data_IF_123739294070
#
_entry.id   IF_123739294070
#
_cell.length_a   1.000
_cell.length_b   1.000
_cell.length_c   1.000
_cell.angle_alpha   90.00
_cell.angle_beta   90.00
_cell.angle_gamma   90.00
#
_symmetry.space_group_name_H-M   'P 1'
#
loop_
_entity.id
_entity.type
_entity.pdbx_description
1 polymer ?
#
# COMPACT_ATOMS: atom_id res chain seq x y z
N UNK A 1 0.38 22.13 3.84
CA UNK A 1 1.51 21.01 5.00
C UNK A 1 1.02 20.03 5.47
N UNK A 2 -0.19 20.37 6.07
CA UNK A 2 -1.16 19.25 6.86
C UNK A 2 -1.33 17.85 5.73
N UNK A 3 -1.80 18.43 4.84
CA UNK A 3 -1.85 17.18 4.10
C UNK A 3 -1.26 16.26 3.61
N UNK A 4 -0.19 16.87 3.13
CA UNK A 4 1.08 16.54 2.48
C UNK A 4 1.53 15.34 3.61
N UNK A 5 1.41 15.54 4.82
CA UNK A 5 1.84 14.95 6.19
C UNK A 5 0.64 13.43 5.94
N UNK A 6 0.12 13.77 5.93
CA UNK A 6 -1.11 13.01 6.23
C UNK A 6 -1.30 12.02 4.94
N UNK A 7 -0.95 12.35 3.88
CA UNK A 7 -0.70 11.52 2.65
C UNK A 7 0.51 10.56 2.78
N UNK A 8 1.70 11.08 3.16
CA UNK A 8 2.88 10.84 3.43
C UNK A 8 2.71 9.39 4.56
N UNK A 9 1.99 9.58 5.51
CA UNK A 9 1.97 8.76 6.62
C UNK A 9 0.78 7.66 5.96
N UNK A 10 -0.28 8.05 5.42
CA UNK A 10 -1.22 6.72 4.73
C UNK A 10 -0.32 5.86 3.65
N UNK A 11 0.38 6.24 3.09
CA UNK A 11 1.23 5.87 2.02
C UNK A 11 2.88 4.93 2.68
N UNK A 12 2.74 5.48 3.92
CA UNK A 12 3.85 4.49 4.65
C UNK A 12 3.03 3.19 5.68
N UNK A 13 1.57 3.21 5.33
CA UNK A 13 0.74 2.18 5.98
C UNK A 13 0.98 1.38 4.60
N UNK A 14 0.48 1.72 3.30
CA UNK A 14 0.33 1.47 2.10
C UNK A 14 1.59 0.18 1.72
N UNK A 15 2.68 0.99 2.13
CA UNK A 15 3.53 0.12 1.63
C UNK A 15 4.35 -0.88 2.77
N UNK A 16 3.87 -0.51 4.24
CA UNK A 16 3.96 -2.07 5.09
C UNK A 16 3.53 -3.15 4.27
N UNK A 17 1.45 -2.65 4.45
CA UNK A 17 0.84 -3.21 4.22
C UNK A 17 1.04 -4.26 2.50
N UNK A 18 1.81 -3.27 2.23
CA UNK A 18 2.32 -4.22 0.42
C UNK A 18 3.29 -4.85 0.91
N UNK A 19 4.55 -4.92 1.72
CA UNK A 19 5.69 -6.05 2.24
C UNK A 19 5.19 -7.08 3.02
N UNK A 20 3.80 -6.77 3.42
CA UNK A 20 3.31 -8.08 4.47
C UNK A 20 2.73 -9.42 3.82
N UNK A 21 2.83 -10.81 3.56
CA UNK A 21 2.02 -11.62 2.60
C UNK A 21 0.64 -11.45 3.18
N UNK A 22 0.03 -11.46 2.24
CA UNK A 22 -1.47 -11.85 2.94
C UNK A 22 -2.40 -10.38 2.75
N UNK A 23 -1.79 -9.39 2.97
CA UNK A 23 -2.07 -8.01 3.06
C UNK A 23 -2.01 -6.80 1.83
N UNK A 24 -3.15 -6.32 1.11
CA UNK A 24 -2.77 -6.26 0.08
C UNK A 24 -3.13 -4.32 0.32
N UNK A 25 -2.12 -3.27 -0.09
CA UNK A 25 -2.29 -2.38 -0.05
C UNK A 25 -3.20 -1.35 -0.70
N UNK A 26 -3.40 -1.76 -1.85
CA UNK A 26 -5.23 -1.47 -1.77
C UNK A 26 -6.07 -1.27 -1.12
N UNK A 27 -6.07 -2.42 -0.32
CA UNK A 27 -7.28 -2.48 0.93
C UNK A 27 -6.91 -1.74 2.26
N UNK A 28 -5.54 -1.16 2.44
CA UNK A 28 -5.15 -0.32 3.11
C UNK A 28 -5.99 1.18 2.85
N UNK A 29 -5.35 1.34 1.83
CA UNK A 29 -5.43 2.77 0.95
C UNK A 29 -7.30 3.13 1.15
N UNK A 30 -7.85 2.07 1.21
CA UNK A 30 -9.96 1.80 1.07
C UNK A 30 -9.89 2.02 2.65
N UNK A 31 -9.43 1.79 3.25
CA UNK A 31 -9.41 1.70 4.95
C UNK A 31 -9.42 3.32 5.21
N UNK A 32 -8.21 3.40 4.80
CA UNK A 32 -7.76 4.89 4.97
C UNK A 32 -8.79 5.94 4.46
N UNK A 33 -8.99 5.56 3.51
CA UNK A 33 -10.29 6.57 2.66
C UNK A 33 -9.28 7.58 2.05
N UNK A 34 -8.29 6.82 1.15
CA UNK A 34 -7.52 7.44 -0.47
C UNK A 34 -7.69 6.84 -1.58
N UNK A 35 -8.23 5.84 -1.40
CA UNK A 35 -8.24 4.39 -2.80
C UNK A 35 -8.61 5.34 -3.79
N UNK A 36 -10.12 6.41 -3.56
CA UNK A 36 -10.28 6.95 -4.66
C UNK A 36 -9.81 7.93 -5.39
N UNK A 37 -8.93 9.06 -4.40
CA UNK A 37 -7.96 9.70 -4.84
C UNK A 37 -6.82 9.11 -5.26
N UNK A 38 -6.21 8.08 -4.68
CA UNK A 38 -5.11 7.50 -5.68
C UNK A 38 -5.32 6.98 -6.90
N UNK A 39 -6.85 6.50 -7.09
CA UNK A 39 -7.11 6.00 -8.50
C UNK A 39 -7.52 7.06 -9.35
N UNK A 40 -8.03 7.87 -9.05
CA UNK A 40 -8.46 9.38 -9.74
C UNK A 40 -7.01 9.65 -10.10
N UNK A 41 -6.29 10.10 -9.31
CA UNK A 41 -4.90 10.61 -9.62
C UNK A 41 -3.93 9.96 -10.95
N UNK A 42 -4.06 8.40 -10.50
CA UNK A 42 -3.69 7.34 -11.41
C UNK A 42 -4.07 7.32 -12.59
N UNK A 43 -5.23 7.88 -12.83
CA UNK A 43 -6.07 7.62 -13.86
C UNK A 43 -5.73 9.09 -14.89
N UNK A 44 -5.73 10.00 -14.14
CA UNK A 44 -5.88 11.39 -14.88
C UNK A 44 -4.57 12.03 -15.23
N UNK A 45 -3.26 11.07 -14.41
CA UNK A 45 -2.05 11.70 -14.72
C UNK A 45 -1.84 11.55 -15.82
N UNK A 46 -1.36 10.60 -16.78
CA UNK A 46 -1.09 10.29 -18.32
C UNK A 46 -1.56 11.49 -19.16
N UNK A 47 -3.08 11.62 -19.00
CA UNK A 47 -3.98 12.68 -20.33
C UNK A 47 -3.68 13.91 -19.77
N UNK A 48 -3.22 14.05 -18.39
CA UNK A 48 -2.84 15.52 -18.16
C UNK A 48 -1.72 15.71 -18.76
N UNK A 49 -0.51 14.94 -18.88
CA UNK A 49 0.72 14.88 -19.15
C UNK A 49 0.72 15.15 -20.29
N UNK A 50 0.01 14.72 -21.23
CA UNK A 50 -0.14 14.41 -22.69
C UNK A 50 -0.58 15.81 -23.29
N UNK A 51 -1.73 16.18 -22.56
CA UNK A 51 -2.55 17.78 -22.82
C UNK A 51 -1.57 18.64 -22.56
N UNK A 52 -1.02 18.51 -21.71
CA UNK A 52 -0.29 19.67 -20.88
C UNK A 52 -0.67 20.61 -20.09
N UNK A 53 -1.80 19.56 -19.29
CA UNK A 53 -2.57 20.44 -18.66
C UNK A 53 -1.80 20.63 -17.07
N UNK A 54 -0.55 21.33 -16.93
CA UNK A 54 -0.67 21.78 -15.67
C UNK A 54 -1.15 21.22 -14.36
N UNK A 55 -2.40 22.43 -14.62
CA UNK A 55 -3.44 22.45 -12.98
C UNK A 55 -3.81 21.19 -12.47
N UNK A 56 -3.99 20.07 -13.47
CA UNK A 56 -4.56 19.07 -13.10
C UNK A 56 -3.06 18.08 -13.01
N UNK A 57 -2.00 17.95 -13.46
CA UNK A 57 -0.94 17.55 -13.50
C UNK A 57 -0.31 17.89 -11.97
N UNK A 58 -0.25 19.31 -11.70
CA UNK A 58 0.10 19.82 -10.02
C UNK A 58 -0.77 18.61 -9.30
N UNK A 59 -1.81 19.07 -9.51
CA UNK A 59 -3.37 18.34 -8.69
C UNK A 59 -2.97 16.85 -8.08
N UNK A 60 -2.41 16.09 -9.43
CA UNK A 60 -2.44 14.22 -9.17
C UNK A 60 -1.01 14.83 -8.44
N UNK A 61 0.02 15.22 -8.92
CA UNK A 61 1.31 14.89 -8.17
C UNK A 61 1.24 15.05 -6.93
N UNK A 62 0.11 16.00 -6.52
CA UNK A 62 -0.16 16.54 -4.97
C UNK A 62 -0.13 15.39 -4.46
N UNK A 63 -1.13 14.71 -4.60
CA UNK A 63 -1.31 13.35 -3.74
C UNK A 63 -0.09 12.09 -4.22
N UNK A 64 0.31 11.80 -5.38
CA UNK A 64 0.65 10.62 -5.25
C UNK A 64 2.25 11.09 -5.10
N UNK A 65 2.70 12.09 -5.17
CA UNK A 65 4.25 12.34 -4.43
C UNK A 65 4.63 11.93 -3.26
N UNK A 66 3.50 12.64 -2.15
CA UNK A 66 3.41 12.16 -0.87
C UNK A 66 3.38 10.70 -0.43
N UNK A 67 2.21 9.76 -0.84
CA UNK A 67 1.72 8.74 -1.05
C UNK A 67 3.06 8.01 -1.37
N UNK A 68 3.41 8.57 -2.53
CA UNK A 68 4.89 7.60 -3.36
C UNK A 68 6.02 7.38 -2.42
N UNK A 69 6.67 8.16 -1.63
CA UNK A 69 7.64 8.74 -1.09
C UNK A 69 7.17 7.66 0.13
N UNK A 70 5.88 8.08 1.13
CA UNK A 70 5.60 7.53 1.90
C UNK A 70 5.81 5.72 2.18
N UNK A 71 5.19 5.36 0.76
CA UNK A 71 5.00 3.78 0.37
C UNK A 71 6.89 3.66 0.15
N UNK A 72 7.44 4.12 -0.43
CA UNK A 72 8.94 3.70 -0.58
C UNK A 72 9.70 3.34 0.35
N UNK A 73 9.71 4.64 1.10
CA UNK A 73 10.45 4.81 2.43
C UNK A 73 9.79 3.78 3.48
N UNK A 74 9.14 3.13 3.35
CA UNK A 74 8.48 2.36 4.20
C UNK A 74 9.01 1.00 3.97
N UNK A 75 8.67 1.17 2.51
CA UNK A 75 9.04 -0.52 2.21
C UNK A 75 10.46 -0.89 2.48
N UNK A 76 11.38 -0.11 2.16
CA UNK A 76 12.73 -0.30 1.94
C UNK A 76 13.27 -0.36 3.86
N UNK A 77 12.43 0.96 4.92
CA UNK A 77 12.69 0.89 6.06
C UNK A 77 12.22 -0.78 6.44
N UNK A 78 10.97 -1.13 6.28
CA UNK A 78 10.35 -2.86 6.50
C UNK A 78 11.18 -3.93 6.30
N UNK A 79 11.87 -3.99 4.54
CA UNK A 79 12.55 -4.71 4.43
C UNK A 79 13.76 -4.86 5.09
N UNK A 80 14.33 -4.17 5.55
CA UNK A 80 15.24 -4.27 6.71
C UNK A 80 15.57 -4.94 7.93
N UNK A 81 13.88 -4.26 8.43
CA UNK A 81 13.69 -4.80 9.60
C UNK A 81 13.45 -6.49 9.12
N UNK A 82 12.66 -6.45 8.46
CA UNK A 82 12.52 -8.53 8.08
C UNK A 82 13.73 -8.87 7.57
N UNK A 83 14.76 -8.26 7.43
CA UNK A 83 16.03 -9.12 6.95
C UNK A 83 16.58 -9.18 8.18
N UNK A 84 16.65 -8.08 9.31
CA UNK A 84 17.45 -8.49 10.78
C UNK A 84 16.60 -9.74 11.08
N UNK A 85 15.44 -9.97 11.22
CA UNK A 85 14.34 -10.72 11.89
C UNK A 85 14.75 -12.10 11.15
N UNK A 86 15.02 -12.57 10.06
CA UNK A 86 15.33 -13.28 9.21
C UNK A 86 16.93 -14.03 9.69
N UNK A 87 17.73 -13.24 10.10
CA UNK A 87 18.83 -13.49 10.67
C UNK A 87 18.91 -13.56 12.09
N UNK A 88 18.33 -13.00 12.70
CA UNK A 88 18.47 -13.36 14.26
C UNK A 88 17.56 -14.20 14.66
N UNK A 89 16.18 -14.35 14.18
CA UNK A 89 14.97 -14.90 14.11
C UNK A 89 14.20 -15.89 13.37
N UNK A 90 15.17 -16.71 12.48
CA UNK A 90 14.69 -17.44 11.43
C UNK A 90 13.36 -18.11 11.57
N UNK A 91 13.34 -19.05 12.89
CA UNK A 91 12.22 -19.72 12.71
C UNK A 91 11.19 -19.08 13.05
N UNK A 92 10.76 -18.33 14.06
CA UNK A 92 9.97 -17.20 14.86
C UNK A 92 9.50 -16.30 13.81
N UNK A 93 10.12 -15.89 12.52
CA UNK A 93 10.02 -15.46 11.73
C UNK A 93 9.32 -16.00 10.43
N UNK A 94 9.53 -16.84 9.91
CA UNK A 94 9.28 -17.69 9.32
C UNK A 94 7.59 -18.55 9.31
N UNK A 95 7.79 -18.75 10.36
CA UNK A 95 6.02 -19.29 11.37
C UNK A 95 5.38 -17.97 11.07
N UNK A 96 5.42 -16.83 11.70
CA UNK A 96 4.60 -15.60 11.01
C UNK A 96 4.50 -15.83 10.36
N UNK A 97 4.95 -15.25 9.40
CA UNK A 97 4.62 -15.03 7.71
C UNK A 97 3.84 -16.40 7.52
N UNK A 98 4.44 -17.91 7.77
CA UNK A 98 3.22 -18.75 7.20
C UNK A 98 1.99 -19.19 7.57
N UNK A 99 1.58 -18.11 9.06
CA UNK A 99 0.62 -18.12 9.84
C UNK A 99 0.46 -17.20 9.07
N UNK A 100 0.19 -15.83 8.64
CA UNK A 100 -0.30 -14.99 8.31
C UNK A 100 -0.70 -15.19 6.46
N UNK A 101 -0.06 -15.85 5.98
CA UNK A 101 -0.25 -16.33 4.38
C UNK A 101 -1.55 -17.62 4.31
N UNK A 102 -1.89 -18.15 5.40
CA UNK A 102 -2.26 -19.32 5.70
C UNK A 102 -3.89 -18.73 6.11
N UNK A 103 -3.66 -17.74 7.04
CA UNK A 103 -4.72 -16.93 7.78
C UNK A 103 -5.60 -16.15 6.74
N UNK A 104 -4.67 -15.79 5.65
CA UNK A 104 -5.20 -14.82 4.63
C UNK A 104 -5.84 -15.71 3.59
N UNK A 105 -5.00 -17.01 3.09
CA UNK A 105 -6.06 -17.92 2.96
C UNK A 105 -7.60 -18.44 2.63
N UNK A 106 -7.15 -18.75 4.22
CA UNK A 106 -8.77 -19.18 4.70
C UNK A 106 -9.62 -18.01 4.76
N UNK A 107 -9.40 -16.67 5.12
CA UNK A 107 -10.24 -15.71 4.54
C UNK A 107 -10.92 -15.85 3.31
N UNK A 108 -9.91 -15.41 2.33
CA UNK A 108 -10.22 -15.64 1.13
C UNK A 108 -11.13 -16.50 0.69
N UNK A 109 -11.12 -17.96 1.27
CA UNK A 109 -12.02 -18.84 0.68
C UNK A 109 -13.26 -18.67 1.43
N UNK A 110 -13.31 -17.99 2.34
CA UNK A 110 -14.67 -18.21 2.69
C UNK A 110 -15.54 -16.52 2.23
N UNK A 111 -14.75 -15.67 1.86
CA UNK A 111 -15.14 -14.75 1.04
C UNK A 111 -15.76 -15.40 -0.24
N UNK A 112 -14.99 -16.38 -1.25
CA UNK A 112 -15.39 -16.55 -2.23
C UNK A 112 -16.60 -17.55 -1.95
N UNK A 113 -16.61 -18.07 -1.42
CA UNK A 113 -17.40 -19.34 -0.84
C UNK A 113 -18.81 -18.39 -0.95
N UNK A 114 -19.06 -16.78 0.13
CA UNK A 114 -20.19 -16.31 0.25
C UNK A 114 -20.82 -15.61 -1.26
N UNK A 115 -19.81 -15.46 -1.84
CA UNK A 115 -19.82 -14.90 -3.49
C UNK A 115 -20.42 -16.17 -4.47
N UNK A 116 -20.39 -17.35 -4.19
CA UNK A 116 -20.99 -18.38 -5.38
C UNK A 116 -22.41 -18.32 -4.67
N UNK A 117 -22.95 -18.20 -3.63
CA UNK A 117 -24.13 -18.54 -3.08
C UNK A 117 -24.90 -17.27 -3.19
#
# INVERSE_FOLDING_TARGET
MKQYISFFIRGMAIGIANAIPGVSGGTIAFVLGIYEELTYSISVLPNALIKLNWKETKKSLQVLIPVGLGACISIVLFLKLINYTFIHYPIPTKIFFVGLILGSFSIYNKNFRKIQY
#
